data_IF_584419329910
#
_entry.id   IF_584419329910
#
_cell.length_a   1.000
_cell.length_b   1.000
_cell.length_c   1.000
_cell.angle_alpha   90.00
_cell.angle_beta   90.00
_cell.angle_gamma   90.00
#
_symmetry.space_group_name_H-M   'P 1'
#
loop_
_entity.id
_entity.type
_entity.pdbx_description
1 polymer ?
#
# COMPACT_ATOMS: atom_id res chain seq x y z
N UNK A 1 -10.50 5.42 -23.00
CA UNK A 1 -10.15 4.12 -22.78
C UNK A 1 -11.12 3.38 -21.73
N UNK A 2 -11.42 3.38 -20.73
CA UNK A 2 -11.86 2.42 -19.56
C UNK A 2 -13.31 2.08 -19.92
N UNK A 3 -14.12 3.01 -20.25
CA UNK A 3 -15.25 2.52 -20.98
C UNK A 3 -15.37 1.70 -22.31
N UNK A 4 -13.86 1.66 -23.33
CA UNK A 4 -13.92 0.82 -24.80
C UNK A 4 -13.10 -0.37 -23.91
N UNK A 5 -12.71 -0.59 -23.46
CA UNK A 5 -11.96 -1.88 -22.74
C UNK A 5 -12.85 -2.29 -21.62
N UNK A 6 -13.73 -2.13 -21.13
CA UNK A 6 -14.92 -2.35 -20.55
C UNK A 6 -15.93 -2.13 -21.11
N UNK A 7 -16.55 -2.78 -22.41
CA UNK A 7 -18.28 -2.73 -23.11
C UNK A 7 -19.25 -2.98 -22.15
N UNK A 8 -19.52 -3.40 -20.98
CA UNK A 8 -20.05 -3.18 -20.30
C UNK A 8 -20.16 -2.86 -18.71
N UNK A 9 -18.54 -1.92 -18.51
CA UNK A 9 -18.50 -1.63 -17.71
C UNK A 9 -19.23 -0.40 -17.44
N UNK A 10 -19.66 0.39 -16.24
CA UNK A 10 -19.72 1.50 -16.02
C UNK A 10 -18.90 2.56 -15.53
N UNK A 11 -18.20 3.40 -15.58
CA UNK A 11 -17.15 4.12 -15.54
C UNK A 11 -17.68 5.19 -14.26
N UNK A 12 -16.98 5.58 -13.44
CA UNK A 12 -16.91 6.85 -12.82
C UNK A 12 -15.75 7.27 -12.14
N UNK A 13 -15.80 8.67 -12.68
CA UNK A 13 -14.63 9.48 -12.85
C UNK A 13 -14.91 10.37 -11.54
N UNK A 14 -13.87 10.99 -10.71
CA UNK A 14 -13.83 12.14 -9.64
C UNK A 14 -12.36 12.84 -10.30
N UNK A 15 -12.72 14.16 -10.47
CA UNK A 15 -11.70 15.01 -9.75
C UNK A 15 -11.57 16.27 -9.66
N UNK A 16 -10.80 17.26 -8.66
CA UNK A 16 -11.14 18.11 -8.23
C UNK A 16 -11.80 19.38 -9.21
N UNK A 17 -10.84 19.35 -10.56
CA UNK A 17 -11.33 20.10 -12.02
C UNK A 17 -13.21 19.68 -12.31
N UNK A 18 -14.01 20.70 -12.77
CA UNK A 18 -14.68 19.89 -13.58
C UNK A 18 -14.62 19.43 -14.98
N UNK A 19 -15.22 17.97 -15.07
CA UNK A 19 -15.01 17.00 -16.08
C UNK A 19 -15.65 17.11 -17.70
N UNK A 20 -15.24 17.39 -18.03
CA UNK A 20 -17.03 17.34 -19.99
C UNK A 20 -16.57 16.62 -20.55
N UNK A 21 -17.15 15.07 -20.82
CA UNK A 21 -16.79 13.87 -21.43
C UNK A 21 -17.78 13.90 -22.45
N UNK A 22 -17.56 13.98 -23.63
CA UNK A 22 -18.64 13.15 -24.54
C UNK A 22 -18.85 12.09 -24.69
N UNK A 23 -19.33 10.93 -23.80
CA UNK A 23 -19.97 9.82 -24.09
C UNK A 23 -21.64 9.86 -24.35
N UNK A 24 -21.64 9.00 -25.80
CA UNK A 24 -23.02 8.52 -26.39
C UNK A 24 -23.55 7.26 -25.89
N UNK A 25 -22.46 6.73 -24.80
CA UNK A 25 -22.96 5.51 -24.57
C UNK A 25 -23.88 5.57 -23.15
N UNK A 26 -23.61 6.91 -22.57
CA UNK A 26 -24.02 6.87 -20.89
C UNK A 26 -23.06 6.22 -19.99
N UNK A 27 -22.40 5.34 -19.77
CA UNK A 27 -21.93 4.97 -18.80
C UNK A 27 -20.57 5.29 -18.37
N UNK A 28 -20.44 7.07 -18.79
CA UNK A 28 -19.46 7.38 -17.95
C UNK A 28 -20.22 8.57 -17.28
N UNK A 29 -19.75 8.45 -15.71
CA UNK A 29 -20.66 9.65 -14.47
C UNK A 29 -18.96 9.83 -14.33
N UNK A 30 -19.57 11.53 -14.24
CA UNK A 30 -18.20 12.48 -13.23
C UNK A 30 -18.86 12.83 -12.22
N UNK A 31 -17.59 13.32 -10.76
CA UNK A 31 -18.03 14.06 -10.43
C UNK A 31 -16.95 15.00 -10.06
N UNK A 32 -17.12 16.58 -9.30
CA UNK A 32 -16.36 17.03 -8.83
C UNK A 32 -16.43 17.07 -7.42
N UNK A 33 -15.02 16.73 -6.94
CA UNK A 33 -14.95 16.76 -5.62
C UNK A 33 -12.88 16.50 -5.13
N UNK A 34 -12.51 16.62 -3.83
CA UNK A 34 -11.25 16.08 -3.83
C UNK A 34 -11.72 14.37 -3.29
N UNK A 35 -10.39 13.58 -3.32
CA UNK A 35 -9.90 12.51 -3.04
C UNK A 35 -10.36 11.86 -1.96
N UNK A 36 -10.10 12.70 -1.00
CA UNK A 36 -9.85 12.44 0.30
C UNK A 36 -11.45 12.77 1.02
N UNK A 37 -12.33 13.35 0.13
CA UNK A 37 -13.77 13.30 0.93
C UNK A 37 -14.53 12.38 1.04
N UNK A 38 -14.38 11.79 2.15
CA UNK A 38 -15.46 10.54 2.34
C UNK A 38 -16.41 10.66 1.88
N UNK A 39 -17.06 11.50 2.74
CA UNK A 39 -18.76 11.83 1.97
C UNK A 39 -19.20 11.91 0.88
N UNK A 40 -18.40 12.80 -0.27
CA UNK A 40 -18.83 12.72 -1.20
C UNK A 40 -18.25 10.97 -2.04
N UNK A 41 -17.63 9.90 -1.50
CA UNK A 41 -16.96 8.90 -2.31
C UNK A 41 -17.88 8.09 -1.99
N UNK A 42 -18.63 8.09 -0.39
CA UNK A 42 -20.07 7.15 0.00
C UNK A 42 -21.03 8.10 -0.94
N UNK A 43 -21.39 8.75 -1.33
CA UNK A 43 -22.42 9.49 -2.28
C UNK A 43 -22.35 8.93 -3.25
N UNK A 44 -20.96 8.61 -4.34
CA UNK A 44 -20.33 8.84 -5.36
C UNK A 44 -20.97 6.59 -5.68
N UNK A 45 -20.41 6.02 -4.40
CA UNK A 45 -20.66 4.62 -4.04
C UNK A 45 -22.30 4.53 -4.12
N UNK A 46 -23.43 5.40 -3.20
CA UNK A 46 -24.79 4.86 -3.25
C UNK A 46 -25.54 5.23 -4.69
N UNK A 47 -24.81 6.09 -5.44
CA UNK A 47 -25.33 6.69 -6.26
C UNK A 47 -25.08 5.43 -7.77
N UNK A 48 -23.71 5.18 -7.68
CA UNK A 48 -23.22 4.31 -9.34
C UNK A 48 -22.99 3.08 -9.13
N UNK A 49 -22.66 2.82 -7.33
CA UNK A 49 -21.96 1.14 -7.60
C UNK A 49 -22.28 0.71 -6.00
N UNK A 50 -23.86 0.94 -5.57
CA UNK A 50 -24.41 0.11 -4.41
C UNK A 50 -23.63 -1.05 -4.11
N UNK A 51 -23.49 -2.07 -4.82
CA UNK A 51 -22.98 -3.24 -4.01
C UNK A 51 -21.12 -3.03 -4.29
N UNK A 52 -20.50 -1.80 -4.39
CA UNK A 52 -19.52 -1.57 -4.51
C UNK A 52 -18.69 -1.25 -6.02
N UNK A 53 -17.66 -0.93 -5.90
CA UNK A 53 -16.21 -1.21 -7.11
C UNK A 53 -16.08 -2.78 -7.51
N UNK A 54 -16.13 -2.88 -9.03
CA UNK A 54 -14.91 -4.19 -8.73
C UNK A 54 -13.53 -3.92 -9.37
N UNK A 55 -13.18 -2.67 -9.31
CA UNK A 55 -11.95 -1.97 -9.76
C UNK A 55 -11.94 -0.65 -9.30
N UNK A 56 -11.00 0.07 -8.77
CA UNK A 56 -10.50 1.63 -8.13
C UNK A 56 -9.47 1.64 -8.66
N UNK A 57 -8.95 2.90 -9.37
CA UNK A 57 -7.79 3.36 -9.68
C UNK A 57 -7.67 4.61 -8.81
N UNK A 58 -6.56 4.52 -7.91
CA UNK A 58 -6.02 6.85 -7.61
C UNK A 58 -4.94 6.55 -8.65
N UNK A 59 -5.35 7.74 -9.74
CA UNK A 59 -4.45 8.92 -10.54
C UNK A 59 -4.54 9.87 -10.36
N UNK A 60 -4.60 10.28 -8.71
CA UNK A 60 -5.36 11.79 -8.42
C UNK A 60 -4.05 12.42 -7.88
N UNK A 61 -3.76 12.81 -6.98
CA UNK A 61 -3.30 13.97 -6.07
C UNK A 61 -1.47 13.36 -6.24
N UNK A 62 -1.27 12.05 -5.74
CA UNK A 62 -0.11 11.58 -5.98
C UNK A 62 0.68 12.10 -4.60
N UNK A 63 -0.37 12.46 -3.47
CA UNK A 63 -0.27 12.95 -2.48
C UNK A 63 -0.35 12.08 -1.28
N UNK A 64 0.60 11.41 -0.35
CA UNK A 64 0.61 10.22 0.54
C UNK A 64 -0.44 10.25 1.54
N UNK A 65 -0.78 11.64 1.72
CA UNK A 65 -2.33 11.55 2.89
C UNK A 65 -2.92 11.57 2.15
N UNK A 66 -3.14 12.33 1.19
CA UNK A 66 -4.68 12.14 0.16
C UNK A 66 -4.88 10.63 -0.08
N UNK A 67 -3.53 9.99 -0.71
CA UNK A 67 -3.78 8.74 -1.13
C UNK A 67 -4.01 7.83 -0.03
N UNK A 68 -3.89 7.52 1.04
CA UNK A 68 -3.65 7.00 2.67
C UNK A 68 -5.66 7.31 3.07
N UNK A 69 -5.98 8.26 2.49
CA UNK A 69 -7.56 8.69 3.31
C UNK A 69 -8.08 7.77 1.87
N UNK A 70 -8.05 7.73 0.99
CA UNK A 70 -8.68 7.72 -0.39
C UNK A 70 -8.95 6.28 -0.15
N UNK A 71 -7.84 5.51 -0.06
CA UNK A 71 -7.49 4.08 0.46
C UNK A 71 -7.87 2.99 0.88
N UNK A 72 -7.83 3.87 1.95
CA UNK A 72 -8.49 2.89 2.95
C UNK A 72 -10.14 2.68 3.30
N UNK A 73 -10.94 4.15 3.15
CA UNK A 73 -12.18 4.24 2.93
C UNK A 73 -12.57 3.53 1.69
N UNK A 74 -12.11 3.56 0.88
CA UNK A 74 -12.49 3.05 -0.96
C UNK A 74 -12.43 1.44 -0.28
N UNK A 75 -10.84 0.81 -0.42
CA UNK A 75 -10.79 -0.39 -0.27
C UNK A 75 -11.69 -0.95 0.68
N UNK A 76 -12.17 -0.19 2.25
CA UNK A 76 -12.86 -0.92 3.40
C UNK A 76 -14.28 -0.84 2.85
N UNK A 77 -14.59 0.16 2.44
CA UNK A 77 -16.36 0.05 2.37
C UNK A 77 -16.75 -0.19 0.90
N UNK A 78 -15.64 0.48 -0.06
CA UNK A 78 -16.18 0.29 -1.34
C UNK A 78 -15.50 -0.42 -2.41
N UNK A 79 -14.57 -0.95 -2.09
CA UNK A 79 -13.92 -1.94 -3.41
C UNK A 79 -14.75 -3.68 -2.60
N UNK A 80 -15.69 -4.37 -3.62
CA UNK A 80 -15.92 -5.74 -3.38
C UNK A 80 -15.05 -6.60 -3.18
N UNK A 81 -15.39 -7.42 -2.48
CA UNK A 81 -14.33 -8.75 -2.53
C UNK A 81 -13.83 -9.53 -3.39
N UNK A 82 -12.84 -9.62 -3.38
CA UNK A 82 -12.00 -9.75 -4.77
C UNK A 82 -11.50 -8.71 -5.88
N UNK A 83 -12.15 -7.87 -5.47
CA UNK A 83 -11.82 -6.36 -6.00
C UNK A 83 -10.59 -5.66 -6.35
N UNK A 84 -9.91 -5.10 -7.11
CA UNK A 84 -8.66 -4.63 -7.60
C UNK A 84 -8.79 -3.38 -7.24
N UNK A 85 -7.83 -2.97 -6.38
CA UNK A 85 -7.30 -1.39 -6.01
C UNK A 85 -6.09 -1.63 -7.03
N UNK A 86 -5.64 -0.03 -7.18
CA UNK A 86 -4.81 0.75 -8.20
C UNK A 86 -4.41 1.85 -7.60
N UNK A 87 -2.89 1.89 -7.35
CA UNK A 87 -2.54 3.40 -7.21
C UNK A 87 -1.28 3.63 -8.25
N UNK A 88 -1.27 4.53 -9.15
CA UNK A 88 -0.30 4.84 -9.84
C UNK A 88 0.93 5.63 -9.10
N UNK A 89 1.96 6.03 -9.84
CA UNK A 89 2.81 7.16 -9.74
C UNK A 89 3.61 7.16 -7.93
N UNK A 90 3.24 5.95 -7.53
CA UNK A 90 4.02 5.87 -6.06
C UNK A 90 5.17 6.52 -5.95
N UNK A 91 5.91 6.16 -6.95
CA UNK A 91 7.91 6.79 -6.66
C UNK A 91 7.53 8.29 -6.73
N UNK A 92 6.75 9.51 -7.00
CA UNK A 92 6.51 10.40 -6.74
C UNK A 92 7.37 10.87 -5.03
N UNK A 93 6.91 9.97 -3.88
CA UNK A 93 7.95 9.98 -3.23
C UNK A 93 8.84 10.11 -2.53
N UNK A 94 9.72 9.48 -3.96
CA UNK A 94 11.32 9.64 -4.23
C UNK A 94 11.74 10.91 -5.12
N UNK A 95 10.94 12.21 -4.76
CA UNK A 95 11.43 13.27 -5.94
C UNK A 95 11.18 14.26 -4.89
N UNK A 96 12.60 14.92 -4.58
CA UNK A 96 12.23 16.28 -3.43
C UNK A 96 11.33 17.32 -4.29
N UNK A 97 11.09 17.32 -5.69
CA UNK A 97 10.38 17.96 -6.50
C UNK A 97 8.60 18.21 -6.39
N UNK A 98 8.56 16.94 -5.62
CA UNK A 98 7.11 16.70 -5.41
C UNK A 98 6.64 16.84 -3.71
N UNK A 99 5.44 17.30 -3.65
CA UNK A 99 5.06 17.98 -2.31
C UNK A 99 5.46 17.34 -0.94
N UNK A 100 5.10 16.07 -0.72
CA UNK A 100 5.86 15.00 -0.29
C UNK A 100 6.55 13.93 -0.67
N UNK A 101 7.82 14.22 -1.24
CA UNK A 101 8.48 13.63 -1.60
C UNK A 101 9.52 13.97 -1.26
N UNK A 102 10.56 12.95 -1.16
CA UNK A 102 12.28 13.36 -1.10
C UNK A 102 13.31 12.07 -1.56
N UNK A 103 14.40 12.92 -2.22
CA UNK A 103 15.41 12.06 -2.56
C UNK A 103 16.00 11.12 -1.70
N UNK A 104 16.56 10.42 -2.06
CA UNK A 104 17.57 9.22 -1.28
C UNK A 104 19.08 10.16 -0.95
N UNK A 105 18.98 10.60 -0.29
CA UNK A 105 20.69 11.03 -0.23
C UNK A 105 21.64 10.14 0.23
N UNK A 106 22.86 9.75 -0.57
CA UNK A 106 23.81 8.56 -0.40
C UNK A 106 24.80 8.98 0.88
N UNK A 107 24.70 8.30 1.74
CA UNK A 107 26.02 8.82 2.59
C UNK A 107 27.02 7.95 2.81
N UNK A 108 27.40 7.67 1.31
CA UNK A 108 28.00 6.45 0.76
C UNK A 108 29.91 6.67 1.38
N UNK A 109 30.14 7.86 1.43
CA UNK A 109 31.56 8.56 2.59
C UNK A 109 32.05 8.27 3.48
N UNK A 110 30.92 7.31 4.58
CA UNK A 110 31.37 6.96 5.75
C UNK A 110 31.13 5.17 5.83
N UNK A 111 30.69 4.23 4.51
CA UNK A 111 30.33 3.16 4.24
C UNK A 111 31.92 2.28 4.02
N UNK A 112 32.94 2.77 3.14
CA UNK A 112 33.80 2.23 2.60
C UNK A 112 34.90 1.46 4.06
N UNK A 113 35.00 2.59 5.20
CA UNK A 113 35.91 2.37 6.15
C UNK A 113 35.58 1.83 7.95
N UNK A 114 33.80 1.77 8.02
CA UNK A 114 32.82 1.46 8.61
C UNK A 114 32.74 -0.03 8.40
N UNK A 115 32.99 -0.59 7.11
CA UNK A 115 32.39 -1.79 6.22
C UNK A 115 33.80 -2.98 6.68
N UNK A 116 34.69 -2.36 5.87
CA UNK A 116 36.09 -2.30 5.88
C UNK A 116 36.51 -3.02 7.40
N UNK A 117 36.65 -2.08 8.50
CA UNK A 117 36.95 -2.38 9.60
C UNK A 117 35.69 -2.87 10.69
N UNK A 118 34.90 -3.50 10.04
CA UNK A 118 34.08 -4.44 10.53
C UNK A 118 34.26 -5.94 9.82
N UNK A 119 34.38 -6.12 8.39
CA UNK A 119 34.52 -7.29 7.75
C UNK A 119 36.43 -7.91 8.41
N UNK A 120 37.15 -7.02 8.74
CA UNK A 120 38.35 -7.13 9.70
C UNK A 120 38.08 -8.13 11.24
N UNK A 121 37.09 -7.17 11.92
CA UNK A 121 36.90 -7.48 13.51
C UNK A 121 36.09 -9.07 13.45
N UNK A 122 35.00 -8.92 12.11
CA UNK A 122 34.09 -9.68 12.66
C UNK A 122 34.12 -11.45 12.17
N UNK A 123 35.59 -10.93 11.10
CA UNK A 123 36.41 -12.61 10.59
C UNK A 123 37.16 -12.94 12.03
N UNK A 124 37.25 -12.55 13.05
CA UNK A 124 38.01 -12.96 14.08
C UNK A 124 37.37 -13.29 15.36
N UNK A 125 36.12 -13.18 15.16
CA UNK A 125 35.37 -13.76 16.29
C UNK A 125 33.71 -14.18 15.65
N UNK A 126 33.93 -15.29 14.95
CA UNK A 126 32.79 -16.04 14.17
C UNK A 126 31.72 -16.73 15.86
N UNK A 127 30.67 -16.29 16.00
CA UNK A 127 29.97 -16.40 16.85
C UNK A 127 29.57 -15.49 17.73
N UNK A 128 30.10 -14.99 18.17
CA UNK A 128 29.41 -14.17 19.54
C UNK A 128 28.64 -13.13 19.27
N UNK A 129 28.10 -13.01 20.67
CA UNK A 129 26.57 -12.23 21.05
C UNK A 129 26.89 -10.81 20.71
N UNK A 130 28.34 -10.07 20.78
CA UNK A 130 28.42 -8.82 20.61
C UNK A 130 27.85 -8.40 19.44
N UNK A 131 28.69 -9.74 18.59
CA UNK A 131 28.86 -9.36 17.18
C UNK A 131 27.54 -9.35 16.19
N UNK A 132 26.86 -9.91 16.93
CA UNK A 132 25.05 -10.46 16.27
C UNK A 132 24.52 -8.91 16.57
N UNK A 133 24.84 -8.74 17.45
CA UNK A 133 24.08 -7.20 18.30
C UNK A 133 24.35 -5.76 17.39
N UNK A 134 25.62 -6.02 17.28
CA UNK A 134 26.38 -4.64 16.55
C UNK A 134 26.06 -5.19 14.75
N UNK A 135 25.96 -5.81 14.37
CA UNK A 135 25.12 -6.35 13.23
C UNK A 135 23.94 -6.30 12.72
N UNK A 136 22.98 -6.40 14.31
CA UNK A 136 21.60 -5.70 13.94
C UNK A 136 21.54 -4.31 13.86
N UNK A 137 22.29 -3.59 14.48
CA UNK A 137 22.54 -1.77 15.00
C UNK A 137 23.10 -1.52 13.79
N UNK A 138 23.79 -2.08 12.39
CA UNK A 138 24.48 -1.37 11.62
C UNK A 138 23.42 -1.68 10.15
N UNK A 139 22.59 -2.93 10.41
CA UNK A 139 21.64 -2.89 9.28
C UNK A 139 20.04 -2.29 9.57
N UNK A 140 19.89 -1.56 10.80
CA UNK A 140 19.13 -0.79 11.23
C UNK A 140 18.87 0.57 10.79
N UNK A 141 19.43 0.81 9.61
CA UNK A 141 19.47 2.37 9.31
C UNK A 141 17.96 2.60 8.62
N UNK A 142 16.76 3.42 9.56
CA UNK A 142 16.21 4.20 8.46
C UNK A 142 16.43 4.89 7.40
N UNK A 143 15.49 4.86 6.81
CA UNK A 143 15.58 5.79 4.83
C UNK A 143 14.82 6.53 5.21
N UNK A 144 14.96 7.80 5.38
CA UNK A 144 13.84 8.91 6.08
C UNK A 144 13.01 9.09 5.02
N UNK A 145 13.39 9.56 3.58
CA UNK A 145 12.20 9.81 2.49
C UNK A 145 11.55 8.43 2.04
N UNK A 146 11.70 7.33 3.28
CA UNK A 146 10.93 6.47 3.18
C UNK A 146 9.86 5.84 4.31
N UNK A 147 9.62 6.71 5.24
CA UNK A 147 8.60 6.62 6.14
C UNK A 147 7.32 7.51 5.92
N UNK A 148 7.01 8.93 4.93
CA UNK A 148 5.96 9.49 4.61
C UNK A 148 6.02 9.60 2.79
N UNK A 149 5.04 10.45 2.55
CA UNK A 149 4.32 10.61 1.44
C UNK A 149 3.84 8.90 0.64
N UNK A 150 3.95 9.18 -0.60
CA UNK A 150 3.43 7.72 -1.32
C UNK A 150 4.20 6.21 -1.04
N UNK A 151 5.52 6.64 -1.01
CA UNK A 151 6.45 5.58 -0.46
C UNK A 151 6.24 4.92 1.00
N UNK A 152 5.69 6.22 2.09
CA UNK A 152 4.66 5.65 3.44
C UNK A 152 3.93 4.64 3.02
N UNK A 153 2.95 5.32 2.32
CA UNK A 153 1.83 4.56 2.15
C UNK A 153 1.94 3.03 2.12
N UNK A 154 3.06 2.86 0.57
CA UNK A 154 3.36 1.91 -0.17
C UNK A 154 4.07 0.67 1.31
N UNK A 155 4.54 1.35 2.32
CA UNK A 155 5.04 0.58 2.77
C UNK A 155 4.54 0.41 4.08
N UNK A 156 3.41 1.08 4.55
CA UNK A 156 2.06 0.82 5.35
C UNK A 156 1.13 -0.37 4.54
N UNK A 157 0.94 -0.73 3.45
CA UNK A 157 0.17 -1.61 2.64
C UNK A 157 1.04 -2.99 2.80
N UNK A 158 2.75 -2.91 2.89
CA UNK A 158 3.33 -3.86 2.82
C UNK A 158 3.05 -4.52 4.38
N UNK A 159 3.43 -3.81 5.72
CA UNK A 159 3.18 -3.78 6.55
C UNK A 159 1.64 -4.73 6.87
N UNK A 160 0.80 -4.11 6.32
CA UNK A 160 -0.31 -4.64 6.83
C UNK A 160 -0.82 -6.00 5.97
N UNK A 161 0.81 -5.78 4.52
CA UNK A 161 0.21 -7.53 3.76
C UNK A 161 1.04 -8.56 5.03
N UNK A 162 1.74 -7.81 6.00
CA UNK A 162 2.75 -9.19 6.87
C UNK A 162 1.88 -8.94 8.20
N UNK A 163 0.86 -8.10 8.09
CA UNK A 163 0.15 -8.23 9.69
C UNK A 163 0.38 -9.52 10.62
N UNK A 164 0.32 -10.71 10.14
CA UNK A 164 -0.01 -12.07 10.50
C UNK A 164 1.36 -12.14 11.18
N UNK A 165 2.58 -11.98 10.54
CA UNK A 165 4.04 -12.21 10.81
C UNK A 165 4.23 -10.70 12.45
N UNK A 166 3.70 -9.53 12.59
CA UNK A 166 3.61 -8.77 13.37
C UNK A 166 3.14 -8.96 14.56
N UNK A 167 1.71 -9.77 14.21
CA UNK A 167 1.23 -9.87 15.33
C UNK A 167 0.63 -11.09 16.09
N UNK A 168 1.82 -11.90 15.42
CA UNK A 168 2.19 -13.51 15.87
C UNK A 168 2.09 -13.43 17.60
N UNK A 169 1.21 -14.37 18.50
CA UNK A 169 1.72 -14.55 19.89
C UNK A 169 2.46 -15.01 20.41
N UNK A 170 3.13 -15.91 19.62
CA UNK A 170 4.33 -16.09 19.98
C UNK A 170 5.47 -15.50 19.83
N UNK A 171 5.67 -14.57 19.04
CA UNK A 171 6.49 -13.57 19.16
C UNK A 171 5.94 -12.35 20.31
N UNK A 172 4.79 -11.91 20.36
CA UNK A 172 4.56 -11.08 20.91
C UNK A 172 3.02 -11.22 21.77
N UNK A 173 3.23 -11.44 23.17
CA UNK A 173 2.39 -12.04 24.06
C UNK A 173 1.30 -11.25 23.90
N UNK A 174 1.45 -9.64 23.66
CA UNK A 174 0.38 -8.74 24.39
C UNK A 174 -0.94 -8.57 22.64
N UNK A 175 -0.21 -9.29 21.51
CA UNK A 175 -0.94 -8.86 20.26
C UNK A 175 -1.78 -9.88 20.15
N UNK A 176 -3.04 -9.58 19.18
CA UNK A 176 -4.22 -10.14 18.74
C UNK A 176 -3.95 -10.81 17.54
N UNK A 177 -3.70 -12.00 17.43
CA UNK A 177 -3.47 -12.41 16.05
C UNK A 177 -4.29 -12.16 14.81
N UNK A 178 -3.97 -11.43 13.91
CA UNK A 178 -4.74 -10.68 12.74
C UNK A 178 -4.37 -11.27 11.39
N UNK A 179 -5.25 -11.43 10.49
CA UNK A 179 -4.78 -11.89 9.04
C UNK A 179 -4.85 -10.45 8.37
N UNK A 180 -3.99 -10.50 7.37
CA UNK A 180 -3.95 -9.30 6.26
C UNK A 180 -5.24 -8.66 5.63
N UNK A 181 -5.46 -7.74 5.93
CA UNK A 181 -6.74 -7.30 4.51
C UNK A 181 -6.82 -7.31 3.41
N UNK A 182 -5.39 -7.88 3.00
CA UNK A 182 -5.18 -7.84 1.27
C UNK A 182 -4.98 -9.37 1.04
N UNK A 183 -5.14 -10.16 -0.26
CA UNK A 183 -4.71 -11.01 -0.64
C UNK A 183 -3.77 -11.23 -1.24
N UNK A 184 -3.06 -10.15 -2.27
CA UNK A 184 -1.97 -9.94 -3.09
C UNK A 184 -1.36 -8.49 -2.83
N UNK A 185 -0.24 -8.09 -2.94
CA UNK A 185 0.32 -6.57 -3.18
C UNK A 185 0.86 -7.19 -4.39
N UNK A 186 1.09 -6.18 -5.42
CA UNK A 186 1.98 -6.45 -6.35
C UNK A 186 2.64 -4.87 -7.31
N UNK A 187 3.78 -4.51 -6.72
CA UNK A 187 4.36 -3.21 -6.96
C UNK A 187 4.97 -3.32 -7.93
N UNK A 188 4.90 -2.25 -8.83
CA UNK A 188 5.56 -2.38 -10.53
C UNK A 188 6.38 -0.62 -10.56
N UNK A 189 6.83 -0.31 -11.37
CA UNK A 189 7.38 0.94 -11.64
C UNK A 189 6.59 2.15 -11.51
N UNK A 190 5.12 2.24 -11.87
CA UNK A 190 4.10 2.63 -12.65
C UNK A 190 3.33 2.48 -11.28
N UNK A 191 2.67 1.38 -10.95
CA UNK A 191 1.30 0.42 -10.61
C UNK A 191 1.94 0.02 -9.44
N UNK A 192 0.52 0.17 -8.25
CA UNK A 192 0.76 -0.93 -6.56
C UNK A 192 -0.66 -1.73 -6.97
N UNK A 193 -0.92 -2.83 -7.13
CA UNK A 193 -2.00 -3.67 -7.54
C UNK A 193 -2.35 -4.42 -5.63
N UNK A 194 -3.27 -3.97 -5.42
CA UNK A 194 -3.79 -4.53 -4.33
C UNK A 194 -5.00 -5.26 -4.57
N UNK A 195 -5.34 -6.44 -4.33
CA UNK A 195 -6.16 -7.44 -4.34
C UNK A 195 -7.00 -7.10 -3.10
N UNK A 196 -8.28 -7.45 -2.58
CA UNK A 196 -9.03 -7.12 -1.74
C UNK A 196 -9.17 -8.85 -1.70
N UNK A 197 -9.25 -9.38 0.08
CA UNK A 197 -9.72 -10.89 0.54
C UNK A 197 -11.07 -10.79 -0.03
N UNK A 198 -11.35 -12.28 -0.35
CA UNK A 198 -12.73 -13.09 -0.38
C UNK A 198 -13.04 -13.34 1.21
N UNK A 199 -14.26 -13.57 1.39
CA UNK A 199 -14.77 -14.50 2.55
C UNK A 199 -13.97 -16.10 2.68
N UNK A 200 -14.03 -16.54 1.36
CA UNK A 200 -13.47 -17.61 1.03
C UNK A 200 -11.95 -17.99 1.64
N UNK A 201 -10.85 -16.30 1.42
CA UNK A 201 -9.52 -16.37 1.77
C UNK A 201 -9.94 -16.20 3.49
N UNK A 202 -10.48 -15.69 3.82
CA UNK A 202 -10.62 -15.49 5.34
C UNK A 202 -11.06 -16.98 6.02
N UNK A 203 -11.82 -17.47 5.47
CA UNK A 203 -12.34 -19.41 6.07
C UNK A 203 -11.23 -20.11 5.75
N UNK A 204 -10.38 -19.93 4.60
CA UNK A 204 -9.30 -20.90 4.34
C UNK A 204 -8.24 -20.77 5.40
N UNK A 205 -7.96 -19.22 5.69
CA UNK A 205 -6.51 -19.14 6.70
C UNK A 205 -7.48 -19.14 8.36
N UNK A 206 -8.44 -19.40 8.45
CA UNK A 206 -8.77 -19.68 9.58
C UNK A 206 -8.64 -21.24 9.89
N UNK A 207 -9.14 -22.28 9.13
CA UNK A 207 -8.86 -23.48 9.18
C UNK A 207 -7.59 -23.69 9.67
N UNK A 208 -6.46 -23.29 7.89
CA UNK A 208 -5.05 -23.11 8.75
C UNK A 208 -4.53 -22.98 9.90
N UNK A 209 -4.68 -21.99 10.75
CA UNK A 209 -4.64 -21.78 11.82
C UNK A 209 -4.96 -22.91 12.72
N UNK A 210 -6.58 -23.68 12.79
CA UNK A 210 -7.00 -24.76 13.92
C UNK A 210 -5.92 -25.78 13.28
N UNK A 211 -5.60 -26.02 12.19
CA UNK A 211 -4.91 -27.28 12.12
C UNK A 211 -3.23 -27.29 12.09
N UNK A 212 -2.74 -25.70 12.51
CA UNK A 212 -1.22 -25.56 13.02
C UNK A 212 -0.95 -25.78 14.08
N UNK A 213 -2.39 -25.86 15.17
CA UNK A 213 -2.45 -25.78 16.56
C UNK A 213 -2.10 -26.95 17.27
N UNK A 214 -2.66 -28.59 16.38
CA UNK A 214 -2.99 -29.73 16.82
C UNK A 214 -0.50 -30.09 16.53
#
# INVERSE_FOLDING_TARGET
MWRDYFPRGTIVGLDRNPCRIKDPTGRIVVYKGFQQDTYLLDRIKQETAPDGFDIIIDDASHLGELTRVSFWHLFENHLKEGGLYVIEDWRTGYWDAWIDGNQYKSTFKQRGLRKWFFEKVISREQGSILARQFEKLLYRKRFHSHCYGMVGVIKELVDELGVDAITNPARNELATQRFPKFKKIEITPGQVFVMKRTRKDDELAAEQVKNSSH
#
